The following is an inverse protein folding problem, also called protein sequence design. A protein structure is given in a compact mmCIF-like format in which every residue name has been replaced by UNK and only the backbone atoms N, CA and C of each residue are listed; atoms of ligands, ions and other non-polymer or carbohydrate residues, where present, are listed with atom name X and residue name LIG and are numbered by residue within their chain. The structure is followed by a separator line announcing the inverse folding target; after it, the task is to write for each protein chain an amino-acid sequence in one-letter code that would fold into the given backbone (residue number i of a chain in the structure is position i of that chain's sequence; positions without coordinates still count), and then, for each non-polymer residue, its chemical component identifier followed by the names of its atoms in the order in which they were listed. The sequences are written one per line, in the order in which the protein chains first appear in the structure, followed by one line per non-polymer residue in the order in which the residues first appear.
data_IF_638813727796
#
_entry.id   IF_638813727796
#
_cell.length_a   1.000
_cell.length_b   1.000
_cell.length_c   1.000
_cell.angle_alpha   90.00
_cell.angle_beta   90.00
_cell.angle_gamma   90.00
#
_symmetry.space_group_name_H-M   'P 1'
#
loop_
_entity.id
_entity.type
_entity.pdbx_description
1 polymer ?
#
# COMPACT_ATOMS: atom_id res chain seq x y z
N UNK A 1 12.27 12.62 7.72
CA UNK A 1 11.58 11.58 7.16
C UNK A 1 11.97 10.43 6.92
N UNK A 2 11.73 9.65 7.90
CA UNK A 2 12.53 8.22 6.97
C UNK A 2 11.34 7.51 6.93
N UNK A 3 11.50 5.86 6.15
CA UNK A 3 10.50 4.84 5.87
C UNK A 3 9.25 4.69 6.51
N UNK A 4 9.55 5.04 8.07
CA UNK A 4 9.08 4.45 9.26
C UNK A 4 7.82 5.53 9.78
N UNK A 5 8.04 6.45 9.33
CA UNK A 5 7.18 7.78 9.41
C UNK A 5 5.93 7.48 8.79
N UNK A 6 5.24 7.56 10.22
CA UNK A 6 3.37 7.59 10.10
C UNK A 6 2.66 8.45 8.71
N UNK A 7 1.79 7.61 7.74
CA UNK A 7 1.75 7.94 6.88
C UNK A 7 0.79 9.25 7.10
N UNK A 8 -0.24 9.05 8.36
CA UNK A 8 -1.63 9.77 8.75
C UNK A 8 -0.61 11.01 9.64
N UNK A 9 0.01 10.73 10.25
CA UNK A 9 0.68 11.44 11.75
C UNK A 9 1.62 12.44 11.16
N UNK A 10 2.55 12.35 10.06
CA UNK A 10 3.60 12.77 9.76
C UNK A 10 3.54 13.36 8.42
N UNK A 11 3.06 12.80 7.82
CA UNK A 11 2.61 12.83 6.11
C UNK A 11 1.12 13.55 5.92
N UNK A 12 0.72 13.82 7.23
CA UNK A 12 -1.04 14.15 6.84
C UNK A 12 -2.04 13.44 6.47
N UNK A 13 -2.23 12.13 5.63
CA UNK A 13 -2.81 11.40 4.83
C UNK A 13 -3.94 11.58 5.59
N UNK A 14 -5.31 12.29 4.55
CA UNK A 14 -6.52 12.29 5.33
C UNK A 14 -7.38 10.78 4.71
N UNK A 15 -8.75 10.50 4.97
CA UNK A 15 -9.06 9.22 4.51
C UNK A 15 -9.24 9.46 3.10
N UNK A 16 -9.36 10.64 2.44
CA UNK A 16 -9.57 10.18 0.58
C UNK A 16 -7.97 9.99 0.22
N UNK A 17 -7.02 10.62 0.84
CA UNK A 17 -5.77 10.63 0.80
C UNK A 17 -5.08 8.74 0.77
N UNK A 18 -5.97 8.06 1.33
CA UNK A 18 -5.53 6.56 1.59
C UNK A 18 -5.99 6.16 0.29
N UNK A 19 -7.48 6.46 -0.19
CA UNK A 19 -7.71 5.85 -1.48
C UNK A 19 -7.14 5.89 -2.65
N UNK A 20 -6.86 7.52 -2.56
CA UNK A 20 -6.46 8.02 -3.53
C UNK A 20 -4.60 7.26 -3.54
N UNK A 21 -3.75 7.25 -2.47
CA UNK A 21 -2.92 6.41 -2.40
C UNK A 21 -2.87 4.63 -2.76
N UNK A 22 -4.06 4.40 -2.43
CA UNK A 22 -4.20 2.97 -2.94
C UNK A 22 -4.28 2.88 -4.35
N UNK A 23 -5.48 3.89 -4.98
CA UNK A 23 -5.54 3.79 -6.29
C UNK A 23 -4.13 3.86 -7.24
N UNK A 24 -3.26 4.82 -6.98
CA UNK A 24 -1.92 4.93 -7.09
C UNK A 24 -1.22 3.98 -6.82
N UNK A 25 -1.20 3.37 -5.70
CA UNK A 25 -0.08 1.84 -6.01
C UNK A 25 -0.52 0.85 -6.68
N UNK A 26 -1.80 0.73 -7.36
CA UNK A 26 -2.52 -0.31 -7.82
C UNK A 26 -1.97 -0.18 -9.85
N UNK A 27 -2.84 1.30 -9.47
CA UNK A 27 -1.66 1.47 -11.32
C UNK A 27 -0.70 1.77 -11.31
N UNK A 28 0.29 2.06 -10.37
CA UNK A 28 1.65 2.15 -10.42
C UNK A 28 2.29 0.91 -10.67
N UNK A 29 2.11 -0.09 -9.75
CA UNK A 29 2.74 -1.30 -9.45
C UNK A 29 1.93 -2.52 -10.06
N UNK A 30 0.79 -2.00 -10.95
CA UNK A 30 0.07 -3.32 -11.64
C UNK A 30 -0.35 -4.53 -10.54
N UNK A 31 -0.80 -4.06 -9.40
CA UNK A 31 -1.36 -5.00 -8.40
C UNK A 31 -2.77 -4.48 -8.15
N UNK A 32 -3.48 -5.86 -7.49
CA UNK A 32 -4.87 -5.35 -6.92
C UNK A 32 -4.85 -5.29 -5.22
N UNK A 33 -4.83 -4.21 -4.74
CA UNK A 33 -5.08 -4.57 -3.41
C UNK A 33 -6.32 -4.63 -2.89
N UNK A 34 -6.94 -5.88 -2.37
CA UNK A 34 -8.11 -6.33 -1.75
C UNK A 34 -8.36 -5.28 -0.65
N UNK A 35 -9.42 -5.37 -0.19
CA UNK A 35 -10.33 -4.45 1.04
C UNK A 35 -10.19 -5.45 1.83
N UNK A 36 -9.45 -6.69 2.05
CA UNK A 36 -8.92 -7.20 3.73
C UNK A 36 -7.30 -6.57 3.10
N UNK A 37 -6.85 -6.32 2.16
CA UNK A 37 -5.18 -5.77 2.27
C UNK A 37 -5.45 -4.19 2.55
N UNK A 38 -6.80 -3.81 2.19
CA UNK A 38 -6.56 -1.96 2.68
C UNK A 38 -7.02 -2.03 4.35
N UNK A 39 -5.87 -1.98 4.99
CA UNK A 39 -5.73 -2.02 6.33
C UNK A 39 -4.85 -0.88 6.59
N UNK A 40 -5.30 -0.12 7.65
CA UNK A 40 -4.00 0.27 8.55
C UNK A 40 -3.07 -0.24 8.53
N UNK A 41 -2.70 -1.57 9.26
CA UNK A 41 -1.72 -1.58 9.58
C UNK A 41 -0.53 -1.45 8.25
N UNK A 42 -1.34 -2.56 7.09
CA UNK A 42 -0.59 -2.13 5.64
C UNK A 42 -0.21 -1.26 4.81
N UNK A 43 -1.03 0.19 5.43
CA UNK A 43 -1.43 1.95 5.59
C UNK A 43 -0.56 2.55 6.55
N UNK A 44 0.15 1.67 7.13
CA UNK A 44 0.93 3.05 8.24
C UNK A 44 2.04 3.38 7.94
N UNK A 45 2.59 3.16 7.29
CA UNK A 45 3.89 3.80 6.70
C UNK A 45 4.57 3.77 5.73
N UNK A 46 5.46 4.11 4.80
CA UNK A 46 5.90 3.96 3.50
C UNK A 46 6.30 2.42 3.20
N UNK A 47 7.06 1.98 4.77
CA UNK A 47 7.84 0.58 4.63
C UNK A 47 6.46 -0.38 4.78
N UNK A 48 5.50 -0.20 5.36
CA UNK A 48 4.69 -1.02 4.95
C UNK A 48 3.65 -1.16 3.87
N UNK A 49 3.47 -0.47 2.90
CA UNK A 49 2.91 -0.09 1.56
C UNK A 49 3.66 -0.55 0.94
N UNK A 50 4.82 -0.48 0.80
CA UNK A 50 6.25 -1.39 -0.13
C UNK A 50 6.21 -2.43 0.34
N UNK A 51 5.96 -2.93 1.78
CA UNK A 51 5.92 -4.30 1.63
C UNK A 51 4.61 -5.09 1.26
N UNK A 52 3.37 -4.52 1.22
CA UNK A 52 2.31 -4.89 0.99
C UNK A 52 2.06 -5.28 -1.00
N UNK A 53 2.62 -4.11 -1.58
CA UNK A 53 3.29 -4.07 -2.78
C UNK A 53 4.66 -5.41 -3.47
N UNK A 54 5.20 -5.89 -2.98
CA UNK A 54 6.18 -6.83 -2.81
C UNK A 54 5.17 -8.30 -2.95
N UNK A 55 4.66 -8.35 -1.95
CA UNK A 55 3.69 -9.76 -1.44
C UNK A 55 2.69 -9.96 -2.37
N UNK A 56 2.20 -8.73 -3.18
CA UNK A 56 1.15 -8.59 -3.70
C UNK A 56 1.20 -9.16 -5.29
N UNK A 57 2.67 -8.38 -5.75
CA UNK A 57 3.78 -8.97 -6.92
C UNK A 57 3.78 -10.54 -6.73
N UNK A 58 4.71 -11.12 -5.28
CA UNK A 58 5.03 -12.21 -5.38
C UNK A 58 3.53 -13.05 -5.83
N UNK A 59 2.15 -12.55 -5.24
CA UNK A 59 1.30 -13.40 -5.26
C UNK A 59 0.49 -13.70 -6.35
N UNK A 60 1.23 -12.24 -7.24
CA UNK A 60 0.48 -12.08 -8.70
C UNK A 60 1.23 -12.90 -9.48
N UNK A 61 2.69 -13.06 -9.17
CA UNK A 61 3.93 -13.87 -9.94
C UNK A 61 3.44 -15.72 -10.09
N UNK A 62 2.88 -15.96 -8.87
CA UNK A 62 2.33 -17.56 -8.33
C UNK A 62 1.10 -17.83 -8.90
N UNK A 63 0.21 -17.03 -9.14
CA UNK A 63 -1.51 -16.97 -9.63
C UNK A 63 -1.03 -17.13 -10.93
N UNK A 64 0.17 -16.51 -11.79
CA UNK A 64 0.23 -16.16 -13.22
C UNK A 64 0.66 -17.38 -13.48
N UNK A 65 1.48 -18.40 -12.70
CA UNK A 65 2.27 -19.88 -13.24
C UNK A 65 1.40 -21.02 -13.47
#
# INVERSE_FOLDING_TARGET
MSLDDGLRGEFGLDSLGFVELRVQVENRFNVTIAESDFSPENFTSIRSVATLVRDLQARAEIAGA
#
